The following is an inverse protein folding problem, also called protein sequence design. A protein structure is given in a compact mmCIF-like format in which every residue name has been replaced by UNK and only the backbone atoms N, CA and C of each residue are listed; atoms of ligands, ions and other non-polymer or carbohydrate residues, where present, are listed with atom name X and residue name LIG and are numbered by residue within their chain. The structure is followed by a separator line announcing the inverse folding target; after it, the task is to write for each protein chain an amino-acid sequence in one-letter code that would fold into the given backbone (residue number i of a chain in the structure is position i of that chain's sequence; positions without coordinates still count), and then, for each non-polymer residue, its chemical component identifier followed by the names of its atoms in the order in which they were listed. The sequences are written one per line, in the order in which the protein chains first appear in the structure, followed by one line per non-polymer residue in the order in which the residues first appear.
data_IF_233553809052
#
_entry.id   IF_233553809052
#
_cell.length_a   1.000
_cell.length_b   1.000
_cell.length_c   1.000
_cell.angle_alpha   90.00
_cell.angle_beta   90.00
_cell.angle_gamma   90.00
#
_symmetry.space_group_name_H-M   'P 1'
#
loop_
_entity.id
_entity.type
_entity.pdbx_description
1 polymer ?
#
# COMPACT_ATOMS: atom_id res chain seq x y z
N UNK A 1 27.81 4.11 10.97
CA UNK A 1 26.35 4.45 10.78
C UNK A 1 26.09 4.30 12.57
N UNK A 2 24.99 5.30 12.66
CA UNK A 2 25.08 4.73 14.57
C UNK A 2 22.98 4.82 14.06
N UNK A 3 22.64 4.59 15.42
CA UNK A 3 21.33 4.70 15.66
C UNK A 3 20.02 5.86 15.00
N UNK A 4 20.89 6.96 15.54
CA UNK A 4 20.22 8.02 14.92
C UNK A 4 20.01 8.53 13.18
N UNK A 5 21.38 7.90 12.85
CA UNK A 5 20.94 7.99 11.29
C UNK A 5 20.04 6.81 10.51
N UNK A 6 20.02 5.48 11.12
CA UNK A 6 18.80 4.80 11.10
C UNK A 6 17.52 4.65 10.90
N UNK A 7 17.53 5.91 12.35
CA UNK A 7 16.24 6.21 12.68
C UNK A 7 15.41 7.36 11.29
N UNK A 8 16.25 8.29 11.30
CA UNK A 8 16.08 9.06 10.32
C UNK A 8 15.86 8.47 9.29
N UNK A 9 16.81 7.32 8.22
CA UNK A 9 16.30 6.73 7.18
C UNK A 9 15.29 6.25 7.20
N UNK A 10 14.73 5.54 8.14
CA UNK A 10 13.20 4.75 8.21
C UNK A 10 12.25 5.63 8.59
N UNK A 11 12.59 6.92 8.99
CA UNK A 11 11.24 7.87 8.78
C UNK A 11 11.00 8.58 7.47
N UNK A 12 12.29 8.69 6.93
CA UNK A 12 12.29 8.86 5.50
C UNK A 12 11.56 8.07 4.67
N UNK A 13 11.76 6.81 4.55
CA UNK A 13 11.28 5.97 4.23
C UNK A 13 9.45 6.02 4.54
N UNK A 14 9.11 6.34 5.46
CA UNK A 14 7.63 5.89 5.99
C UNK A 14 7.18 7.84 5.31
N UNK A 15 7.45 8.47 5.03
CA UNK A 15 7.23 9.83 4.33
C UNK A 15 7.24 9.31 3.30
N UNK A 16 8.26 8.99 2.19
CA UNK A 16 7.99 8.15 1.03
C UNK A 16 6.65 7.79 0.96
N UNK A 17 6.56 6.58 1.91
CA UNK A 17 5.23 5.84 1.44
C UNK A 17 3.95 6.22 1.83
N UNK A 18 3.95 7.73 2.80
CA UNK A 18 2.63 8.04 2.74
C UNK A 18 2.63 9.41 0.96
N UNK A 19 3.41 10.01 0.56
CA UNK A 19 3.46 10.54 -0.22
C UNK A 19 2.82 9.57 -2.08
N UNK A 20 3.37 7.95 -1.69
CA UNK A 20 2.99 7.51 -2.81
C UNK A 20 1.23 7.01 -2.97
N UNK A 21 0.85 7.08 -1.34
CA UNK A 21 -0.26 6.67 -0.82
C UNK A 21 -1.71 7.79 -1.92
N UNK A 22 -1.11 9.22 -1.40
CA UNK A 22 -1.39 10.68 -1.61
C UNK A 22 -1.37 10.54 -2.70
N UNK A 23 -0.56 10.47 -3.89
CA UNK A 23 -0.02 10.83 -5.40
C UNK A 23 -1.26 9.40 -5.97
N UNK A 24 -1.42 8.15 -4.67
CA UNK A 24 -2.40 7.29 -5.83
C UNK A 24 -1.87 6.63 -6.92
N UNK A 25 -0.23 6.34 -6.80
CA UNK A 25 0.90 5.40 -7.88
C UNK A 25 0.53 4.27 -7.79
N UNK A 26 -0.91 3.44 -7.85
CA UNK A 26 -1.37 2.28 -7.14
C UNK A 26 0.31 1.11 -7.95
N UNK A 27 0.83 1.57 -9.16
CA UNK A 27 2.11 0.65 -9.40
C UNK A 27 3.46 0.45 -8.10
N UNK A 28 3.47 1.57 -7.54
CA UNK A 28 4.61 1.68 -7.13
C UNK A 28 4.23 1.13 -5.73
N UNK A 29 2.73 0.95 -5.30
CA UNK A 29 2.43 0.56 -3.87
C UNK A 29 2.51 -1.05 -4.13
N UNK A 30 2.20 -1.79 -4.98
CA UNK A 30 2.65 -2.95 -5.48
C UNK A 30 4.05 -3.45 -5.44
N UNK A 31 4.94 -2.25 -5.15
CA UNK A 31 6.39 -2.43 -5.37
C UNK A 31 6.86 -2.56 -3.83
N UNK A 32 6.19 -2.16 -2.78
CA UNK A 32 6.35 -2.13 -1.66
C UNK A 32 6.79 -2.83 -0.98
N UNK A 33 5.66 -4.01 -1.00
CA UNK A 33 5.76 -5.65 -0.65
C UNK A 33 7.10 -6.36 -0.74
N UNK A 34 7.86 -5.90 -1.95
CA UNK A 34 9.05 -6.48 -2.34
C UNK A 34 10.30 -5.41 -1.13
N UNK A 35 10.02 -4.18 -1.30
CA UNK A 35 11.62 -3.44 -0.03
C UNK A 35 11.11 -4.09 1.19
N UNK A 36 9.94 -4.47 1.61
CA UNK A 36 10.13 -5.19 3.07
C UNK A 36 10.77 -6.10 3.14
N UNK A 37 11.08 -6.98 1.93
CA UNK A 37 12.06 -8.27 2.12
C UNK A 37 13.46 -7.89 2.55
N UNK A 38 13.87 -6.75 1.39
CA UNK A 38 15.20 -6.51 1.43
C UNK A 38 15.51 -5.78 2.73
N UNK A 39 14.84 -5.31 3.48
CA UNK A 39 15.33 -4.56 4.69
C UNK A 39 16.15 -5.64 5.84
N UNK A 40 16.94 -5.11 5.92
CA UNK A 40 18.65 -5.79 6.74
C UNK A 40 18.62 -4.78 8.16
N UNK A 41 17.89 -5.23 9.12
CA UNK A 41 18.24 -4.64 10.39
C UNK A 41 19.61 -4.22 10.67
N UNK A 42 20.33 -3.54 11.29
CA UNK A 42 21.89 -3.08 11.27
C UNK A 42 22.35 -3.92 12.58
N UNK A 43 23.36 -5.22 12.25
CA UNK A 43 23.74 -5.88 13.50
C UNK A 43 24.84 -5.32 14.10
N UNK A 44 25.43 -4.46 14.02
CA UNK A 44 26.75 -3.90 14.25
C UNK A 44 26.32 -2.61 15.35
N UNK A 45 25.20 -2.37 15.37
CA UNK A 45 25.07 -0.96 16.37
C UNK A 45 24.95 -1.00 17.90
N UNK A 46 24.79 -2.51 18.63
CA UNK A 46 24.97 -2.90 19.61
C UNK A 46 22.84 -2.22 20.16
N UNK A 47 23.08 -2.18 21.48
CA UNK A 47 21.49 -2.22 21.55
C UNK A 47 20.76 -0.70 21.11
N UNK A 48 19.51 -0.21 21.04
CA UNK A 48 18.93 1.03 21.13
C UNK A 48 19.08 1.56 22.31
N UNK A 49 19.78 3.18 21.90
CA UNK A 49 20.28 3.59 23.23
C UNK A 49 18.63 4.08 24.24
N UNK A 50 18.77 4.58 25.08
CA UNK A 50 17.31 4.96 25.66
C UNK A 50 16.96 6.19 25.52
N UNK A 51 17.11 7.51 24.90
CA UNK A 51 17.15 8.32 24.85
C UNK A 51 16.20 8.62 22.94
N UNK A 52 16.80 7.22 22.29
CA UNK A 52 15.93 6.75 21.32
C UNK A 52 14.89 6.05 21.12
N UNK A 53 14.68 5.57 22.68
CA UNK A 53 13.48 4.61 22.79
C UNK A 53 11.95 4.94 22.08
N UNK A 54 12.00 6.40 22.91
CA UNK A 54 10.91 6.70 22.59
C UNK A 54 10.44 7.48 20.97
N UNK A 55 11.29 7.93 20.17
CA UNK A 55 11.55 8.35 18.92
C UNK A 55 11.22 6.87 18.10
N UNK A 56 11.98 5.80 18.91
CA UNK A 56 11.71 4.61 17.41
C UNK A 56 10.61 4.02 17.78
N UNK A 57 10.23 3.99 18.81
CA UNK A 57 8.17 3.70 19.15
C UNK A 57 7.51 4.60 18.86
N UNK A 58 7.35 5.76 18.62
CA UNK A 58 6.73 6.36 17.81
C UNK A 58 6.86 6.32 16.49
N UNK A 59 8.10 6.00 15.31
CA UNK A 59 8.26 5.46 14.43
C UNK A 59 7.71 4.39 14.02
N UNK A 60 7.63 3.43 14.80
CA UNK A 60 7.09 2.20 14.91
C UNK A 60 5.78 2.22 14.69
N UNK A 61 4.92 3.46 15.63
CA UNK A 61 3.67 3.29 15.20
C UNK A 61 3.17 4.14 13.73
N UNK A 62 3.57 5.10 13.58
CA UNK A 62 3.17 5.87 12.15
C UNK A 62 3.60 4.57 11.19
N UNK A 63 4.27 3.41 11.15
CA UNK A 63 4.69 2.78 10.36
C UNK A 63 3.80 1.68 10.21
N UNK A 64 3.23 1.14 11.13
CA UNK A 64 1.94 0.38 11.53
C UNK A 64 0.69 1.55 10.78
N UNK A 65 0.32 2.56 11.36
CA UNK A 65 -0.45 3.07 10.52
C UNK A 65 -0.45 3.71 9.65
N UNK A 66 0.11 3.63 8.54
CA UNK A 66 0.25 3.69 6.83
C UNK A 66 0.62 2.29 6.31
N UNK A 67 0.59 1.10 7.23
CA UNK A 67 0.58 0.03 6.41
C UNK A 67 -0.77 -0.49 6.36
N UNK A 68 -1.42 0.10 7.42
CA UNK A 68 -2.83 -0.06 7.51
C UNK A 68 -3.27 0.46 6.12
N UNK A 69 -3.51 1.87 5.65
CA UNK A 69 -3.54 2.51 4.78
C UNK A 69 -3.16 2.32 3.23
N UNK A 70 -1.85 1.68 3.29
CA UNK A 70 -1.48 0.52 1.95
C UNK A 70 -2.44 -0.45 1.89
N UNK A 71 -2.65 -1.74 2.88
CA UNK A 71 -3.35 -2.19 2.57
C UNK A 71 -4.70 -2.13 2.05
N UNK A 72 -5.55 -1.06 2.59
CA UNK A 72 -6.56 -0.73 2.53
C UNK A 72 -6.57 -0.15 0.88
N UNK A 73 -5.82 0.58 0.52
CA UNK A 73 -5.76 1.19 -0.97
C UNK A 73 -5.39 0.40 -1.38
N UNK A 74 -4.53 -0.63 -1.69
CA UNK A 74 -4.10 -1.75 -2.14
C UNK A 74 -5.84 -2.64 -2.88
N UNK A 75 -6.24 -2.78 -1.53
CA UNK A 75 -7.85 -3.83 -1.82
C UNK A 75 -8.73 -3.15 -2.30
N UNK A 76 -8.54 -1.95 -2.65
CA UNK A 76 -9.46 -1.37 -3.26
C UNK A 76 -9.21 -1.10 -4.40
N UNK A 77 -8.07 -0.81 -4.64
CA UNK A 77 -7.57 -0.55 -6.42
C UNK A 77 -8.07 -1.83 -6.91
N UNK A 78 -7.68 -3.07 -6.51
CA UNK A 78 -8.32 -4.63 -6.91
C UNK A 78 -9.73 -4.85 -7.30
N UNK A 79 -10.60 -4.25 -6.67
CA UNK A 79 -11.64 -4.45 -6.59
C UNK A 79 -12.41 -3.68 -7.46
N UNK A 80 -12.06 -1.87 -8.07
CA UNK A 80 -12.19 -1.14 -9.42
C UNK A 80 -11.32 -2.04 -10.47
N UNK A 81 -10.69 -2.99 -10.23
CA UNK A 81 -9.96 -3.32 -11.44
C UNK A 81 -10.98 -4.79 -11.79
N UNK A 82 -11.01 -5.40 -10.69
CA UNK A 82 -12.40 -6.58 -10.82
C UNK A 82 -13.78 -5.88 -11.52
N UNK A 83 -13.99 -5.12 -11.12
CA UNK A 83 -15.30 -4.60 -11.84
C UNK A 83 -15.46 -3.72 -12.87
N UNK A 84 -14.07 -2.76 -13.28
CA UNK A 84 -13.98 -2.13 -14.20
C UNK A 84 -14.08 -3.57 -15.48
N UNK A 85 -13.14 -5.05 -15.42
CA UNK A 85 -12.97 -5.85 -15.97
C UNK A 85 -14.93 -6.58 -16.80
N UNK A 86 -15.11 -7.14 -15.49
CA UNK A 86 -16.80 -7.37 -15.55
C UNK A 86 -17.51 -6.57 -16.22
N UNK A 87 -17.39 -5.41 -16.16
CA UNK A 87 -18.09 -4.08 -17.15
C UNK A 87 -17.51 -4.21 -18.61
N UNK A 88 -16.13 -4.62 -18.99
CA UNK A 88 -15.93 -4.99 -20.18
C UNK A 88 -16.08 -5.94 -20.86
N UNK A 89 -16.82 -7.11 -20.12
CA UNK A 89 -17.19 -8.07 -20.89
C UNK A 89 -18.39 -8.36 -20.35
N UNK A 90 -19.55 -7.68 -20.21
CA UNK A 90 -20.24 -7.56 -20.06
C UNK A 90 -21.17 -7.28 -21.59
N UNK A 91 -22.24 -8.17 -22.31
CA UNK A 91 -22.59 -8.07 -22.97
C UNK A 91 -23.43 -6.86 -23.60
N UNK A 92 -23.45 -5.89 -24.91
CA UNK A 92 -23.49 -4.54 -24.86
C UNK A 92 -25.29 -4.39 -25.00
N UNK A 93 -25.96 -4.58 -23.92
CA UNK A 93 -27.29 -3.92 -23.64
C UNK A 93 -28.36 -5.19 -24.22
N UNK A 94 -29.39 -5.62 -23.46
CA UNK A 94 -30.07 -6.92 -23.56
C UNK A 94 -31.04 -6.38 -24.88
N UNK A 95 -30.66 -6.48 -26.19
CA UNK A 95 -31.75 -6.44 -27.08
C UNK A 95 -32.96 -6.92 -26.96
N UNK A 96 -33.66 -5.68 -27.32
CA UNK A 96 -35.36 -5.83 -26.69
C UNK A 96 -35.80 -7.61 -27.71
N UNK A 97 -36.34 -8.44 -27.49
CA UNK A 97 -36.96 -9.44 -28.27
C UNK A 97 -38.23 -9.95 -27.95
N UNK A 98 -39.28 -9.31 -28.93
CA UNK A 98 -40.25 -9.28 -29.21
C UNK A 98 -40.88 -10.25 -29.39
N UNK A 99 -41.60 -11.19 -29.10
CA UNK A 99 -42.30 -12.27 -28.98
C UNK A 99 -43.59 -11.82 -30.26
N UNK A 100 -43.86 -12.64 -31.53
CA UNK A 100 -44.58 -12.09 -32.11
C UNK A 100 -45.93 -13.57 -31.98
N UNK A 101 -47.23 -13.65 -31.16
CA UNK A 101 -48.02 -14.08 -31.05
C UNK A 101 -48.98 -14.58 -32.41
N UNK A 102 -48.91 -15.17 -33.34
CA UNK A 102 -50.01 -15.37 -34.46
C UNK A 102 -50.68 -16.13 -33.57
N UNK A 103 -52.22 -15.07 -33.85
CA UNK A 103 -53.58 -15.68 -33.83
C UNK A 103 -53.97 -17.01 -34.67
#
# INVERSE_FOLDING_TARGET
MDWASVLTHLEGEVVAAEQNIAHGRHEEIASWGRRTEDWVPPSSLGPLPDDLRERAARLLQHQLAVAEELVERIMQSQRQRDLAARMSYAPSRPTAAFIDRAL
#
